data_IF_347819055316
#
_entry.id   IF_347819055316
#
_cell.length_a   1.000
_cell.length_b   1.000
_cell.length_c   1.000
_cell.angle_alpha   90.00
_cell.angle_beta   90.00
_cell.angle_gamma   90.00
#
_symmetry.space_group_name_H-M   'P 1'
#
loop_
_entity.id
_entity.type
_entity.pdbx_description
1 polymer ?
#
# COMPACT_ATOMS: atom_id res chain seq x y z
N UNK A 1 24.36 -17.21 26.79
CA UNK A 1 22.95 -16.46 27.15
C UNK A 1 22.82 -15.53 26.05
N UNK A 2 21.74 -15.78 25.58
CA UNK A 2 20.87 -15.27 24.87
C UNK A 2 20.28 -13.70 25.32
N UNK A 3 21.30 -12.81 24.77
CA UNK A 3 20.57 -11.58 25.48
C UNK A 3 19.90 -10.48 24.11
N UNK A 4 18.72 -9.96 24.90
CA UNK A 4 17.83 -8.83 23.68
C UNK A 4 18.76 -7.94 23.19
N UNK A 5 18.67 -7.93 21.75
CA UNK A 5 19.62 -6.34 20.73
C UNK A 5 18.84 -5.08 21.18
N UNK A 6 19.40 -4.55 21.40
CA UNK A 6 19.22 -3.15 21.53
C UNK A 6 18.94 -2.20 19.81
N UNK A 7 17.78 -1.47 19.78
CA UNK A 7 17.04 -0.45 19.10
C UNK A 7 18.98 -0.35 18.20
N UNK A 8 19.43 0.41 18.56
CA UNK A 8 21.07 0.80 18.14
C UNK A 8 21.76 -0.71 17.20
N UNK A 9 21.41 -1.53 18.01
CA UNK A 9 21.95 -3.13 17.33
C UNK A 9 21.21 -3.72 16.42
N UNK A 10 20.38 -3.15 16.23
CA UNK A 10 19.44 -4.02 14.98
C UNK A 10 19.82 -3.06 13.54
N UNK A 11 20.44 -1.95 13.57
CA UNK A 11 21.61 -1.27 11.81
C UNK A 11 20.01 -0.66 11.73
N UNK A 12 18.64 -0.04 12.08
CA UNK A 12 17.59 0.34 11.51
C UNK A 12 18.36 1.74 11.26
N UNK A 13 17.54 1.89 9.34
CA UNK A 13 17.75 2.64 8.75
C UNK A 13 17.64 4.47 9.61
N UNK A 14 17.87 4.75 9.38
CA UNK A 14 17.01 6.24 9.49
C UNK A 14 16.36 7.16 8.40
N UNK A 15 15.38 7.86 8.48
CA UNK A 15 14.18 8.63 7.49
C UNK A 15 15.29 8.88 6.40
N UNK A 16 16.10 9.17 6.03
CA UNK A 16 16.88 10.14 4.59
C UNK A 16 17.38 8.75 4.11
N UNK A 17 18.31 7.55 4.87
CA UNK A 17 18.67 6.69 4.13
C UNK A 17 17.49 5.70 4.05
N UNK A 18 16.31 5.73 4.70
CA UNK A 18 15.04 5.08 4.26
C UNK A 18 14.47 5.44 2.70
N UNK A 19 14.39 6.79 2.61
CA UNK A 19 13.92 7.42 1.16
C UNK A 19 15.03 7.26 0.26
N UNK A 20 16.19 7.54 0.33
CA UNK A 20 17.27 6.69 -0.57
C UNK A 20 17.56 5.11 -1.29
N UNK A 21 16.79 4.41 0.01
CA UNK A 21 16.95 3.23 -0.26
C UNK A 21 16.14 2.63 -1.57
N UNK A 22 16.63 1.36 -2.21
CA UNK A 22 15.65 0.49 -3.10
C UNK A 22 13.81 0.68 -2.84
N UNK A 23 13.22 0.69 -3.26
CA UNK A 23 11.84 0.27 -3.01
C UNK A 23 11.26 -0.76 -3.68
N UNK A 24 10.54 -1.63 -3.10
CA UNK A 24 9.78 -2.72 -4.06
C UNK A 24 8.80 -1.84 -4.69
N UNK A 25 8.64 -2.09 -6.17
CA UNK A 25 7.55 -1.31 -6.73
C UNK A 25 6.21 -1.83 -6.73
N UNK A 26 6.05 -1.45 -5.38
CA UNK A 26 4.21 -2.21 -5.03
C UNK A 26 4.06 -0.75 -4.47
N UNK A 27 2.65 -0.54 -4.58
CA UNK A 27 1.62 0.64 -3.87
C UNK A 27 0.93 0.09 -3.72
N UNK A 28 0.15 0.57 -2.58
CA UNK A 28 -0.84 0.11 -1.75
C UNK A 28 -1.94 1.66 -1.73
N UNK A 29 -3.45 1.16 -2.30
CA UNK A 29 -4.39 2.36 -2.49
C UNK A 29 -5.57 2.28 -1.10
N UNK A 30 -5.69 2.99 -0.19
CA UNK A 30 -6.53 3.02 0.56
C UNK A 30 -7.97 3.27 -0.43
N UNK A 31 -8.80 2.93 -0.28
CA UNK A 31 -10.45 3.15 -1.14
C UNK A 31 -11.17 3.62 -0.27
N UNK A 32 -11.14 4.76 0.22
CA UNK A 32 -12.39 5.63 1.58
C UNK A 32 -11.67 4.25 2.87
N UNK A 33 -11.09 3.93 3.31
CA UNK A 33 -10.62 3.51 4.72
C UNK A 33 -10.87 4.32 6.06
N UNK A 34 -11.85 4.62 6.70
CA UNK A 34 -12.39 4.96 7.37
C UNK A 34 -11.46 5.44 8.78
N UNK A 35 -11.35 3.93 8.78
CA UNK A 35 -9.97 3.95 10.58
C UNK A 35 -8.82 4.25 10.26
N UNK A 36 -8.13 5.12 11.19
CA UNK A 36 -7.41 5.94 11.31
C UNK A 36 -6.09 4.91 11.30
N UNK A 37 -6.45 4.15 12.34
CA UNK A 37 -6.09 3.02 13.05
C UNK A 37 -5.05 1.90 11.70
N UNK A 38 -6.04 1.66 10.81
CA UNK A 38 -5.60 1.04 9.85
C UNK A 38 -4.70 1.59 9.22
N UNK A 39 -5.19 2.83 8.66
CA UNK A 39 -4.60 3.73 7.99
C UNK A 39 -2.58 3.87 8.57
N UNK A 40 -2.80 3.42 9.51
CA UNK A 40 -1.08 3.66 10.38
C UNK A 40 -0.44 2.35 10.02
N UNK A 41 -1.85 1.13 10.68
CA UNK A 41 -1.28 -0.23 10.11
C UNK A 41 -0.49 -0.48 8.81
N UNK A 42 -1.05 0.15 7.64
CA UNK A 42 -0.69 -0.02 6.44
C UNK A 42 0.57 0.78 6.56
N UNK A 43 0.79 2.09 6.59
CA UNK A 43 1.88 2.51 6.66
C UNK A 43 3.06 1.81 7.64
N UNK A 44 2.76 1.43 8.55
CA UNK A 44 3.77 0.55 9.22
C UNK A 44 4.31 -1.24 8.20
N UNK A 45 3.32 -1.46 7.92
CA UNK A 45 3.70 -2.59 6.68
C UNK A 45 4.65 -2.33 5.55
N UNK A 46 3.49 -0.99 5.25
CA UNK A 46 5.03 -0.27 4.08
C UNK A 46 6.54 -0.46 4.15
N UNK A 47 6.40 0.53 5.55
CA UNK A 47 7.67 0.63 5.75
C UNK A 47 8.55 -0.03 6.28
N UNK A 48 7.80 -1.26 6.66
CA UNK A 48 8.44 -2.74 7.19
C UNK A 48 9.05 -3.66 6.08
N UNK A 49 8.50 -3.69 4.66
CA UNK A 49 8.25 -4.13 3.07
C UNK A 49 9.04 -3.11 2.14
N UNK A 50 9.69 -2.16 2.53
CA UNK A 50 9.83 -0.83 1.62
C UNK A 50 9.37 -0.69 0.30
N UNK A 51 7.77 -0.85 0.21
CA UNK A 51 7.09 -0.38 -0.53
C UNK A 51 7.14 1.40 -1.16
N UNK A 52 7.13 1.36 -2.12
CA UNK A 52 7.08 2.71 -3.26
C UNK A 52 6.17 3.50 -2.38
N UNK A 53 5.16 3.73 -2.28
CA UNK A 53 4.21 4.41 -1.64
C UNK A 53 2.82 4.07 -1.15
N UNK A 54 1.81 5.17 -0.74
CA UNK A 54 0.70 4.61 -0.24
C UNK A 54 -0.14 5.73 -0.57
N UNK A 55 -0.93 5.36 -1.19
CA UNK A 55 -2.46 6.35 -1.93
C UNK A 55 -3.59 6.03 -0.98
N UNK A 56 -4.02 7.53 -0.30
CA UNK A 56 -4.83 7.81 0.37
C UNK A 56 -6.29 8.13 -0.46
N UNK A 57 -7.31 7.54 -0.33
CA UNK A 57 -8.16 8.07 -1.19
C UNK A 57 -9.17 8.79 -0.42
N UNK A 58 -10.17 9.70 -0.57
CA UNK A 58 -11.61 9.95 -0.47
C UNK A 58 -11.72 10.48 1.02
N UNK A 59 -12.58 9.93 1.81
CA UNK A 59 -11.95 9.50 3.50
C UNK A 59 -11.23 9.16 4.54
N UNK A 60 -9.95 8.89 3.51
CA UNK A 60 -8.99 8.34 4.01
C UNK A 60 -8.63 9.97 4.89
N UNK A 61 -8.24 9.34 6.11
CA UNK A 61 -7.19 10.33 7.27
C UNK A 61 -5.79 10.85 6.51
N UNK A 62 -5.09 11.98 6.50
CA UNK A 62 -3.87 11.58 5.94
C UNK A 62 -2.78 12.57 7.23
N UNK A 63 -1.62 12.03 6.94
CA UNK A 63 -0.80 12.46 8.10
C UNK A 63 -0.60 14.16 7.54
N UNK A 64 -0.18 14.59 8.50
CA UNK A 64 0.18 14.36 10.26
C UNK A 64 -1.33 13.77 10.90
N UNK A 65 -1.14 12.77 11.56
CA UNK A 65 -2.33 12.49 12.60
C UNK A 65 -1.91 11.97 13.51
N UNK A 66 -2.34 12.10 14.78
CA UNK A 66 -2.45 11.35 16.09
C UNK A 66 -2.56 10.37 16.03
N UNK A 67 -3.81 9.24 15.60
CA UNK A 67 -4.74 8.06 15.67
C UNK A 67 -3.85 7.14 14.77
N UNK A 68 -3.60 7.96 13.27
CA UNK A 68 -2.41 7.66 12.45
C UNK A 68 -1.57 6.81 13.31
N UNK A 69 -0.46 7.77 13.74
CA UNK A 69 0.57 7.64 14.41
C UNK A 69 0.84 6.23 15.34
N UNK A 70 -0.42 6.94 16.12
CA UNK A 70 -0.43 5.37 17.30
C UNK A 70 0.02 4.29 16.87
N UNK A 71 -0.25 3.79 15.59
CA UNK A 71 0.13 2.51 14.81
C UNK A 71 0.80 2.74 13.23
N UNK A 72 1.24 3.51 12.87
CA UNK A 72 2.39 3.69 11.95
C UNK A 72 3.87 4.18 12.64
N UNK A 73 3.78 4.46 13.95
CA UNK A 73 4.80 4.20 14.85
C UNK A 73 6.26 5.17 14.03
N UNK A 74 5.58 6.56 13.35
CA UNK A 74 6.36 7.32 12.73
C UNK A 74 6.83 6.63 10.76
N UNK A 75 6.36 5.44 10.53
CA UNK A 75 6.38 4.88 9.07
C UNK A 75 5.57 6.11 8.35
N UNK A 76 4.39 6.83 8.45
CA UNK A 76 4.22 7.78 8.12
C UNK A 76 4.97 9.09 7.35
N UNK A 77 6.29 9.34 8.08
CA UNK A 77 7.01 9.86 7.89
C UNK A 77 8.15 9.85 6.87
N UNK A 78 8.22 8.07 6.69
CA UNK A 78 9.68 7.83 6.15
C UNK A 78 8.49 7.08 4.75
N UNK A 79 7.80 6.66 4.68
CA UNK A 79 7.00 6.26 3.44
C UNK A 79 6.13 7.49 2.95
N UNK A 80 6.45 7.49 1.31
CA UNK A 80 6.15 8.48 0.50
C UNK A 80 4.56 8.09 0.66
N UNK A 81 3.94 9.32 0.33
CA UNK A 81 2.87 8.97 0.34
C UNK A 81 1.86 10.23 -0.75
N UNK A 82 0.51 9.98 -1.34
CA UNK A 82 -0.16 10.82 -2.11
C UNK A 82 -1.79 10.94 -1.84
N UNK A 83 -2.47 11.88 -1.82
CA UNK A 83 -3.88 12.02 -1.98
C UNK A 83 -4.47 12.32 -3.20
N UNK A 84 -5.64 11.62 -3.05
CA UNK A 84 -6.61 11.62 -4.25
C UNK A 84 -7.95 11.96 -3.66
N UNK A 85 -8.64 13.04 -4.23
CA UNK A 85 -9.81 13.04 -3.62
C UNK A 85 -10.97 11.60 -4.36
N UNK A 86 -10.73 11.26 -5.66
CA UNK A 86 -11.45 10.15 -6.10
C UNK A 86 -10.45 9.24 -6.74
N UNK A 87 -10.68 7.60 -5.89
CA UNK A 87 -9.86 6.45 -5.84
C UNK A 87 -9.91 6.25 -7.57
N UNK A 88 -11.23 6.33 -8.30
CA UNK A 88 -10.68 5.97 -9.45
C UNK A 88 -9.62 7.00 -10.37
N UNK A 89 -9.13 8.02 -9.75
CA UNK A 89 -8.36 9.19 -10.74
C UNK A 89 -7.14 8.55 -10.33
N UNK A 90 -6.92 8.05 -9.02
CA UNK A 90 -5.93 7.75 -8.20
C UNK A 90 -5.23 6.07 -9.56
N UNK A 91 -6.37 5.43 -9.35
CA UNK A 91 -6.35 4.13 -10.64
C UNK A 91 -5.46 4.31 -11.76
N UNK A 92 -6.55 5.70 -12.40
CA UNK A 92 -6.68 6.09 -13.86
C UNK A 92 -4.58 6.38 -13.91
N UNK A 93 -4.16 7.09 -12.66
CA UNK A 93 -3.21 7.62 -12.79
C UNK A 93 -1.63 6.61 -12.73
N UNK A 94 -2.10 5.35 -11.75
CA UNK A 94 -0.98 4.48 -11.74
C UNK A 94 -1.19 3.60 -12.81
N UNK A 95 -2.60 3.19 -13.66
CA UNK A 95 -2.14 2.42 -14.90
C UNK A 95 -1.21 3.50 -16.06
N UNK A 96 -1.33 4.41 -15.95
CA UNK A 96 -0.63 5.38 -16.50
C UNK A 96 0.79 5.08 -16.80
N UNK A 97 1.20 4.70 -15.22
CA UNK A 97 2.66 4.81 -14.99
C UNK A 97 3.38 3.58 -14.69
N UNK A 98 2.35 2.60 -15.05
CA UNK A 98 2.60 1.26 -16.23
C UNK A 98 2.10 0.39 -14.62
N UNK A 99 1.42 0.64 -13.86
CA UNK A 99 1.29 -0.25 -12.70
C UNK A 99 -0.32 -1.27 -12.97
N UNK A 100 -0.18 -2.72 -13.29
CA UNK A 100 -1.30 -3.64 -12.93
C UNK A 100 -1.69 -3.09 -11.39
N UNK A 101 -3.39 -2.79 -11.15
CA UNK A 101 -4.02 -2.13 -10.30
C UNK A 101 -4.94 -3.81 -9.82
N UNK A 102 -4.66 -4.22 -8.77
CA UNK A 102 -5.80 -5.48 -8.14
C UNK A 102 -6.47 -4.60 -7.08
N UNK A 103 -7.96 -5.13 -7.12
CA UNK A 103 -8.62 -4.49 -6.16
C UNK A 103 -8.68 -5.81 -4.96
N UNK A 104 -8.40 -5.82 -3.63
CA UNK A 104 -8.86 -6.79 -2.79
C UNK A 104 -9.76 -6.96 -1.86
N UNK A 105 -11.04 -7.67 -2.78
CA UNK A 105 -12.48 -8.00 -2.47
C UNK A 105 -12.51 -9.45 -2.50
N UNK A 106 -13.73 -9.45 -1.74
CA UNK A 106 -14.40 -10.55 -1.92
C UNK A 106 -15.63 -10.77 -2.89
N UNK A 107 -15.71 -10.80 -4.15
CA UNK A 107 -16.46 -10.52 -5.16
C UNK A 107 -16.59 -11.98 -6.09
N UNK A 108 -18.26 -12.43 -6.89
CA UNK A 108 -18.25 -13.47 -7.42
C UNK A 108 -17.66 -13.68 -8.28
N UNK A 109 -16.39 -13.37 -9.07
CA UNK A 109 -15.69 -13.09 -9.98
C UNK A 109 -13.95 -12.84 -9.61
N UNK A 110 -13.62 -13.34 -8.25
CA UNK A 110 -12.31 -13.47 -7.50
C UNK A 110 -11.58 -14.56 -7.82
N UNK A 111 -10.09 -13.98 -7.99
CA UNK A 111 -9.23 -15.22 -8.21
C UNK A 111 -8.71 -15.05 -6.76
N UNK A 112 -8.17 -16.84 -6.23
CA UNK A 112 -7.55 -16.22 -5.16
C UNK A 112 -5.80 -15.96 -5.53
N UNK A 113 -5.64 -15.54 -4.50
CA UNK A 113 -3.95 -14.98 -3.81
C UNK A 113 -2.81 -15.25 -4.89
N UNK A 114 -3.14 -16.77 -4.86
CA UNK A 114 -2.29 -17.99 -5.73
C UNK A 114 -2.23 -17.44 -6.74
N UNK A 115 -3.26 -17.82 -7.39
CA UNK A 115 -3.95 -17.58 -8.79
C UNK A 115 -2.91 -15.88 -9.45
N UNK A 116 -3.24 -15.32 -8.46
CA UNK A 116 -2.60 -13.71 -9.09
C UNK A 116 -1.76 -13.64 -8.78
N UNK A 117 -1.09 -14.14 -8.06
CA UNK A 117 0.56 -14.44 -8.15
C UNK A 117 1.14 -14.73 -9.20
N UNK A 118 0.89 -16.55 -9.89
CA UNK A 118 1.08 -16.96 -10.55
C UNK A 118 0.90 -16.38 -12.05
N UNK A 119 -0.26 -15.32 -12.25
CA UNK A 119 -0.24 -14.69 -12.95
C UNK A 119 0.97 -13.62 -13.52
N UNK A 120 1.13 -12.84 -12.51
CA UNK A 120 2.01 -11.66 -12.02
C UNK A 120 3.40 -12.34 -12.71
N UNK A 121 4.10 -13.96 -12.19
CA UNK A 121 5.25 -14.11 -11.98
C UNK A 121 5.16 -14.34 -13.23
N UNK A 122 4.34 -15.12 -14.33
CA UNK A 122 4.15 -15.62 -15.69
C UNK A 122 4.46 -14.82 -16.81
N UNK A 123 4.28 -13.52 -16.31
CA UNK A 123 4.30 -12.28 -17.42
C UNK A 123 5.79 -10.93 -17.97
N UNK A 124 6.27 -10.99 -16.42
CA UNK A 124 7.50 -10.01 -16.92
C UNK A 124 8.29 -10.27 -15.37
N UNK A 125 10.09 -10.02 -16.08
CA UNK A 125 10.85 -9.73 -15.16
C UNK A 125 10.45 -9.22 -13.70
N UNK A 126 10.96 -9.54 -12.91
CA UNK A 126 10.71 -9.49 -11.07
C UNK A 126 11.02 -7.93 -11.17
N UNK A 127 11.88 -7.08 -12.04
CA UNK A 127 12.24 -6.03 -11.80
C UNK A 127 11.54 -5.32 -12.31
N UNK A 128 10.43 -5.47 -13.27
CA UNK A 128 9.84 -4.80 -14.23
C UNK A 128 8.27 -4.71 -13.97
N UNK A 129 7.83 -5.54 -12.62
CA UNK A 129 6.56 -5.66 -12.01
C UNK A 129 6.05 -4.77 -11.60
N UNK A 130 5.33 -3.08 -11.77
CA UNK A 130 4.56 -2.88 -11.14
C UNK A 130 3.52 -2.78 -10.69
N UNK A 131 3.01 -3.08 -9.27
CA UNK A 131 1.88 -3.69 -9.01
C UNK A 131 1.26 -2.52 -8.23
N UNK A 132 0.20 -2.31 -8.13
CA UNK A 132 -0.68 -2.01 -7.08
C UNK A 132 -1.94 -2.63 -6.33
N UNK A 133 -2.21 -2.66 -5.34
CA UNK A 133 -3.28 -3.19 -4.17
C UNK A 133 -4.13 -1.86 -4.15
N UNK A 134 -5.90 -2.09 -4.21
CA UNK A 134 -6.61 -1.58 -3.63
C UNK A 134 -7.25 -2.16 -2.30
N UNK A 135 -7.23 -1.59 -1.29
CA UNK A 135 -7.88 -2.17 0.10
C UNK A 135 -8.59 -0.83 0.43
N UNK A 136 -10.31 -1.70 0.25
CA UNK A 136 -11.52 -0.68 0.56
C UNK A 136 -12.32 -0.45 1.69
N UNK A 137 -13.05 0.53 2.19
CA UNK A 137 -13.83 0.62 3.13
C UNK A 137 -14.15 -0.79 4.06
N UNK A 138 -14.02 -0.41 5.42
CA UNK A 138 -14.20 -1.57 6.56
C UNK A 138 -15.93 -2.18 5.94
N UNK A 139 -15.85 -1.71 5.54
CA UNK A 139 -18.01 -2.24 5.90
C UNK A 139 -18.33 -2.81 4.22
N UNK A 140 -18.07 -1.24 3.27
CA UNK A 140 -18.51 -1.61 2.39
C UNK A 140 -17.55 -1.98 0.93
N UNK A 141 -16.11 -2.25 1.42
CA UNK A 141 -15.25 -3.11 0.38
C UNK A 141 -14.82 -1.87 -0.81
N UNK A 142 -14.16 -1.96 -1.58
CA UNK A 142 -13.72 -1.82 -3.08
C UNK A 142 -14.88 -0.81 -3.20
N UNK A 143 -14.93 0.40 -3.69
CA UNK A 143 -16.36 0.77 -4.56
C UNK A 143 -16.22 -0.03 -6.01
N UNK A 144 -17.73 -0.21 -6.63
CA UNK A 144 -18.21 -1.17 -7.44
C UNK A 144 -17.14 -0.14 -8.71
N UNK A 145 -17.28 1.11 -9.32
CA UNK A 145 -16.68 1.57 -10.51
C UNK A 145 -15.56 1.83 -10.38
N UNK A 146 -14.51 1.81 -8.85
CA UNK A 146 -13.28 1.11 -9.06
C UNK A 146 -12.74 -0.34 -9.16
N UNK A 147 -13.79 -0.90 -8.81
CA UNK A 147 -13.48 -2.51 -9.54
C UNK A 147 -13.23 -3.08 -11.00
N UNK A 148 -13.93 -2.24 -11.48
CA UNK A 148 -14.54 -2.49 -13.45
C UNK A 148 -13.20 -2.16 -13.70
N UNK A 149 -12.36 -1.15 -12.96
CA UNK A 149 -11.34 -0.66 -13.66
C UNK A 149 -10.00 -1.42 -13.15
N UNK A 150 -10.15 -2.37 -12.41
CA UNK A 150 -8.83 -3.36 -11.99
C UNK A 150 -8.34 -4.18 -12.99
N UNK A 151 -7.35 -4.67 -12.74
CA UNK A 151 -7.32 -6.08 -13.28
C UNK A 151 -7.53 -7.44 -12.54
N UNK A 152 -8.23 -8.50 -13.25
CA UNK A 152 -8.81 -9.67 -12.87
C UNK A 152 -7.77 -11.03 -12.71
#
# INVERSE_FOLDING_TARGET
>A
MNTKRTTAEMGRMNIDQYREADKLPFVVVLDNVRSQHNVGAVFRTADAMRIERVVLCGICCCPPNKEIHKTALGAEESVEWQYYKETLEAVKALQEEGYTVYAVEQAHDSIRLEEAAEKVESGRRREDRKIAVILGHEVFGVQQGVRDHCSR
#
